data_IF_206678428637
#
_entry.id   IF_206678428637
#
_cell.length_a   1.000
_cell.length_b   1.000
_cell.length_c   1.000
_cell.angle_alpha   90.00
_cell.angle_beta   90.00
_cell.angle_gamma   90.00
#
_symmetry.space_group_name_H-M   'P 1'
#
loop_
_entity.id
_entity.type
_entity.pdbx_description
1 polymer ?
#
# COMPACT_ATOMS: atom_id res chain seq x y z
N UNK A 1 -19.91 -7.54 -23.61
CA UNK A 1 -18.55 -6.78 -23.44
C UNK A 1 -17.13 -6.98 -22.81
N UNK A 2 -16.31 -6.66 -22.95
CA UNK A 2 -15.13 -7.25 -21.78
C UNK A 2 -14.20 -5.56 -21.41
N UNK A 3 -14.60 -5.46 -20.44
CA UNK A 3 -13.96 -3.85 -20.22
C UNK A 3 -12.89 -3.83 -18.92
N UNK A 4 -12.09 -3.41 -19.70
CA UNK A 4 -10.81 -3.56 -18.98
C UNK A 4 -10.25 -1.97 -18.24
N UNK A 5 -10.03 -1.65 -16.74
CA UNK A 5 -10.08 -0.52 -16.46
C UNK A 5 -8.57 -0.26 -15.36
N UNK A 6 -7.72 0.79 -15.31
CA UNK A 6 -7.03 1.14 -14.00
C UNK A 6 -7.44 2.28 -13.36
N UNK A 7 -8.30 2.32 -12.30
CA UNK A 7 -8.70 3.09 -11.83
C UNK A 7 -7.52 4.11 -11.01
N UNK A 8 -6.62 3.70 -10.29
CA UNK A 8 -5.66 5.05 -9.63
C UNK A 8 -5.05 5.56 -10.91
N UNK A 9 -5.03 7.13 -10.98
CA UNK A 9 -4.21 7.68 -11.69
C UNK A 9 -2.31 7.56 -11.56
N UNK A 10 -1.67 7.35 -12.36
CA UNK A 10 -0.60 6.60 -12.21
C UNK A 10 0.55 8.07 -12.32
N UNK A 11 1.20 8.34 -12.14
CA UNK A 11 2.51 9.82 -12.11
C UNK A 11 3.30 8.54 -12.02
N UNK A 12 4.35 9.50 -13.04
CA UNK A 12 5.92 9.42 -12.77
C UNK A 12 6.51 10.42 -12.25
N UNK A 13 7.51 10.11 -11.50
CA UNK A 13 8.54 11.39 -11.40
C UNK A 13 9.89 10.72 -11.36
N UNK A 14 10.41 11.70 -11.51
CA UNK A 14 12.27 11.66 -12.10
C UNK A 14 12.74 11.27 -10.64
N UNK A 15 12.67 12.15 -9.73
CA UNK A 15 13.54 11.91 -8.19
C UNK A 15 12.51 11.38 -7.63
N UNK A 16 12.62 11.65 -5.77
CA UNK A 16 12.01 12.06 -5.10
C UNK A 16 11.68 13.54 -4.60
N UNK A 17 12.48 14.42 -4.55
CA UNK A 17 12.52 15.77 -4.75
C UNK A 17 11.54 16.43 -5.22
N UNK A 18 11.14 15.49 -6.46
CA UNK A 18 9.48 16.24 -7.76
C UNK A 18 8.92 15.86 -7.09
N UNK A 19 8.63 14.44 -6.85
CA UNK A 19 8.12 13.72 -6.07
C UNK A 19 6.99 14.96 -4.70
N UNK A 20 7.55 15.00 -3.96
CA UNK A 20 7.30 15.85 -2.87
C UNK A 20 7.18 17.45 -3.39
N UNK A 21 7.62 17.87 -4.13
CA UNK A 21 7.26 19.37 -4.14
C UNK A 21 6.11 19.39 -4.91
N UNK A 22 5.97 18.14 -5.83
CA UNK A 22 4.31 18.20 -6.96
C UNK A 22 3.73 17.70 -6.07
N UNK A 23 3.33 16.66 -5.16
CA UNK A 23 2.31 16.49 -4.20
C UNK A 23 2.00 17.35 -3.27
N UNK A 24 3.29 18.14 -2.83
CA UNK A 24 2.52 19.77 -1.65
C UNK A 24 1.81 18.90 -0.82
N UNK A 25 3.23 18.21 0.25
CA UNK A 25 2.74 17.77 1.56
C UNK A 25 2.36 18.72 2.83
N UNK A 26 1.76 18.35 3.39
CA UNK A 26 1.47 19.15 4.43
C UNK A 26 1.31 18.90 5.68
N UNK A 27 0.90 19.78 7.01
CA UNK A 27 1.02 19.01 8.68
C UNK A 27 -0.27 17.90 8.24
N UNK A 28 -1.11 17.97 7.47
CA UNK A 28 -2.42 17.03 7.30
C UNK A 28 -2.51 16.27 7.03
N UNK A 29 -1.27 15.50 6.11
CA UNK A 29 -1.08 14.27 5.81
C UNK A 29 -0.44 13.48 6.66
N UNK A 30 -0.53 12.02 6.36
CA UNK A 30 -0.09 11.06 7.38
C UNK A 30 1.26 10.03 6.41
N UNK A 31 2.46 10.09 6.29
CA UNK A 31 3.31 8.90 5.62
C UNK A 31 3.52 7.51 6.57
N UNK A 32 2.86 6.44 5.52
CA UNK A 32 3.14 5.06 6.22
C UNK A 32 4.56 4.34 5.77
N UNK A 33 5.45 3.93 6.10
CA UNK A 33 6.78 3.75 5.22
C UNK A 33 7.66 2.88 6.36
N UNK A 34 9.24 2.77 5.83
CA UNK A 34 9.74 1.73 6.99
C UNK A 34 10.90 2.67 7.16
N UNK A 35 11.42 2.88 8.09
CA UNK A 35 12.68 3.74 8.27
C UNK A 35 14.00 3.49 7.53
N UNK A 36 14.21 2.62 7.15
CA UNK A 36 15.41 2.50 5.88
C UNK A 36 14.57 2.88 4.82
N UNK A 37 13.40 2.92 4.66
CA UNK A 37 13.23 3.64 2.93
C UNK A 37 12.85 4.95 3.45
N UNK A 38 12.61 5.73 4.40
CA UNK A 38 12.76 7.41 4.91
C UNK A 38 13.45 7.61 4.99
N UNK A 39 14.80 7.32 5.81
CA UNK A 39 15.79 8.11 6.24
C UNK A 39 16.65 8.51 4.85
N UNK A 40 17.21 7.77 4.22
CA UNK A 40 17.84 8.14 2.93
C UNK A 40 17.31 8.68 1.54
N UNK A 41 16.14 9.34 1.76
CA UNK A 41 15.47 9.62 0.48
C UNK A 41 14.89 10.89 1.00
N UNK A 42 14.33 10.91 2.59
CA UNK A 42 12.90 12.09 2.53
C UNK A 42 13.49 12.86 3.71
N UNK A 43 14.54 12.28 4.69
CA UNK A 43 15.17 12.95 6.29
C UNK A 43 15.17 13.96 6.52
N UNK A 44 15.79 14.24 5.17
CA UNK A 44 16.42 15.51 5.01
C UNK A 44 15.64 17.02 4.18
N UNK A 45 14.60 16.81 3.94
CA UNK A 45 13.72 17.13 3.37
C UNK A 45 12.70 17.24 4.29
N UNK A 46 12.93 17.23 5.76
CA UNK A 46 12.14 18.01 6.56
C UNK A 46 10.21 18.53 6.36
N UNK A 47 9.61 16.80 5.73
CA UNK A 47 8.05 16.59 5.96
C UNK A 47 7.58 17.51 6.91
N UNK A 48 6.69 17.99 6.45
CA UNK A 48 5.65 18.82 7.85
C UNK A 48 4.77 17.68 8.84
N UNK A 49 4.68 16.56 8.14
CA UNK A 49 3.46 15.32 8.60
C UNK A 49 4.26 14.64 8.88
N UNK A 50 3.32 13.85 10.35
CA UNK A 50 3.37 12.65 10.65
C UNK A 50 4.20 11.87 9.84
N UNK A 51 5.01 10.57 10.58
CA UNK A 51 5.78 9.85 9.49
C UNK A 51 5.42 8.39 10.74
N UNK A 52 4.88 7.37 10.01
CA UNK A 52 4.60 6.08 10.87
C UNK A 52 5.59 5.07 10.31
N UNK A 53 6.59 4.51 11.13
CA UNK A 53 7.42 3.36 10.58
C UNK A 53 6.75 2.16 10.88
N UNK A 54 6.96 1.22 9.82
CA UNK A 54 5.85 0.47 9.90
C UNK A 54 6.59 -1.37 10.82
N UNK A 55 8.02 -1.11 10.78
CA UNK A 55 8.74 -1.95 11.87
C UNK A 55 8.36 -1.81 12.97
N UNK A 56 7.90 -0.47 13.21
CA UNK A 56 7.67 -0.35 14.70
C UNK A 56 6.65 -1.53 15.59
N UNK A 57 5.30 -1.83 14.83
CA UNK A 57 3.81 -2.45 14.59
C UNK A 57 4.61 -3.85 14.33
N UNK A 58 5.82 -4.44 13.78
CA UNK A 58 5.69 -5.82 13.79
C UNK A 58 6.39 -6.21 12.42
N UNK A 59 7.04 -7.44 12.23
CA UNK A 59 7.39 -7.73 10.86
C UNK A 59 6.47 -8.76 10.12
N UNK A 60 7.64 -8.67 8.61
CA UNK A 60 7.10 -9.81 7.79
C UNK A 60 5.28 -9.77 6.94
N UNK A 61 4.89 -10.11 6.87
CA UNK A 61 3.72 -9.90 6.49
C UNK A 61 2.84 -9.46 7.47
N UNK A 62 1.66 -8.58 6.66
CA UNK A 62 1.36 -7.31 7.12
C UNK A 62 -0.42 -8.43 8.14
N UNK A 63 -0.32 -8.41 9.30
CA UNK A 63 -0.90 -8.96 10.13
C UNK A 63 -2.67 -8.32 10.98
N UNK A 64 -3.18 -8.59 11.44
CA UNK A 64 -4.36 -8.01 11.86
C UNK A 64 -4.40 -7.72 13.24
N UNK A 65 -3.12 -7.76 14.31
CA UNK A 65 -2.74 -7.62 15.25
C UNK A 65 -1.31 -6.24 15.17
N UNK A 66 -0.74 -6.00 14.13
CA UNK A 66 0.37 -5.15 13.03
C UNK A 66 -0.60 -3.93 12.76
N UNK A 67 -1.74 -4.39 12.03
CA UNK A 67 -2.73 -3.30 12.07
C UNK A 67 -3.12 -2.56 13.11
N UNK A 68 -3.45 -3.41 14.05
CA UNK A 68 -4.05 -2.92 15.39
C UNK A 68 -3.33 -2.15 16.39
N UNK A 69 -2.12 -2.67 15.82
CA UNK A 69 -1.26 -1.64 16.70
C UNK A 69 -0.78 -0.86 16.14
N UNK A 70 -0.72 -0.10 14.74
CA UNK A 70 -0.44 0.48 14.22
C UNK A 70 -1.74 1.78 14.12
N UNK A 71 -3.19 1.35 14.24
CA UNK A 71 -4.48 1.88 14.23
C UNK A 71 -4.07 2.75 15.96
N UNK A 72 -3.80 2.32 16.73
CA UNK A 72 -3.44 2.80 17.61
C UNK A 72 -2.46 4.17 18.32
N UNK A 73 -1.34 4.12 17.07
CA UNK A 73 -0.58 5.20 16.84
C UNK A 73 -1.07 6.21 15.58
N UNK A 74 -1.93 5.68 14.83
CA UNK A 74 -2.72 6.42 13.75
C UNK A 74 -3.38 7.41 13.96
N UNK A 75 -3.22 9.02 14.92
CA UNK A 75 -4.37 9.65 14.70
C UNK A 75 -5.36 9.84 13.57
N UNK A 76 -6.78 10.26 13.81
CA UNK A 76 -7.39 10.16 13.04
C UNK A 76 -6.89 10.92 11.52
N UNK A 77 -7.31 10.73 10.33
CA UNK A 77 -6.44 11.46 9.55
C UNK A 77 -7.43 12.35 8.82
N UNK A 78 -7.06 13.35 8.40
CA UNK A 78 -7.03 14.28 7.85
C UNK A 78 -6.65 14.82 6.33
N UNK A 79 -5.44 14.68 5.38
CA UNK A 79 -6.06 15.23 4.45
C UNK A 79 -5.64 13.82 3.95
N UNK A 80 -4.37 12.74 3.82
CA UNK A 80 -4.26 11.87 2.58
C UNK A 80 -3.32 10.83 3.17
N UNK A 81 -3.30 9.98 3.10
CA UNK A 81 -2.31 8.46 3.52
C UNK A 81 -1.28 8.42 2.21
N UNK A 82 0.03 8.66 2.88
CA UNK A 82 0.81 8.14 1.69
C UNK A 82 2.08 7.15 1.72
N UNK A 83 1.66 6.37 0.98
CA UNK A 83 2.19 4.87 1.59
C UNK A 83 3.49 4.68 0.83
N UNK A 84 4.19 4.53 1.56
CA UNK A 84 5.52 4.46 0.76
C UNK A 84 6.24 3.30 1.31
N UNK A 85 6.57 2.41 0.15
CA UNK A 85 6.85 0.97 0.75
C UNK A 85 6.15 -0.32 -0.27
N UNK A 86 6.27 -1.48 0.28
CA UNK A 86 6.13 -2.82 -0.59
C UNK A 86 4.82 -2.96 -0.12
N UNK A 87 4.46 -4.21 -0.74
CA UNK A 87 2.85 -4.65 -0.43
C UNK A 87 2.44 -5.02 0.95
N UNK A 88 2.99 -4.76 2.25
CA UNK A 88 3.08 -4.92 3.29
C UNK A 88 2.39 -3.23 3.92
N UNK A 89 3.31 -2.05 3.48
CA UNK A 89 2.77 -0.85 3.68
C UNK A 89 2.09 -0.82 2.43
N UNK A 90 1.51 -1.25 1.74
CA UNK A 90 0.59 -0.60 0.56
C UNK A 90 -0.79 -1.11 1.09
N UNK A 91 -0.93 -2.71 1.46
CA UNK A 91 -2.30 -3.39 1.82
C UNK A 91 -2.53 -2.56 3.51
N UNK A 92 -1.57 -3.01 4.35
CA UNK A 92 -2.42 -1.72 5.47
C UNK A 92 -2.71 -0.38 5.42
N UNK A 93 -1.49 0.60 4.83
CA UNK A 93 -2.58 2.19 4.48
C UNK A 93 -4.13 1.79 3.65
N UNK A 94 -4.49 1.12 3.01
CA UNK A 94 -5.92 0.85 2.29
C UNK A 94 -6.63 0.75 3.39
N UNK A 95 -6.32 -0.13 3.87
CA UNK A 95 -7.10 -0.32 5.41
C UNK A 95 -7.49 1.04 6.35
N UNK A 96 -6.30 1.80 6.64
CA UNK A 96 -5.96 2.92 7.40
C UNK A 96 -6.66 4.13 6.49
N UNK A 97 -7.04 4.10 5.43
CA UNK A 97 -7.43 5.13 4.81
C UNK A 97 -8.90 4.44 4.65
N UNK A 98 -9.57 3.78 5.36
CA UNK A 98 -10.92 3.31 5.36
C UNK A 98 -12.11 4.27 6.56
N UNK A 99 -13.05 4.90 6.60
CA UNK A 99 -13.95 5.04 7.97
C UNK A 99 -14.23 3.90 8.75
N UNK A 100 -14.09 3.16 8.87
CA UNK A 100 -14.17 1.83 9.87
C UNK A 100 -13.28 0.85 9.73
N UNK A 101 -12.23 1.49 9.65
CA UNK A 101 -10.71 0.85 9.99
C UNK A 101 -10.55 0.16 11.43
N UNK A 102 -11.33 0.72 12.42
CA UNK A 102 -11.55 -0.12 13.84
C UNK A 102 -12.30 -1.46 13.69
N UNK A 103 -12.92 -1.88 12.26
CA UNK A 103 -13.84 -2.65 12.36
C UNK A 103 -13.27 -4.00 11.77
N UNK A 104 -12.02 -3.79 11.97
CA UNK A 104 -11.03 -4.94 10.85
C UNK A 104 -11.66 -6.65 10.67
N UNK A 105 -11.93 -7.12 11.87
CA UNK A 105 -12.49 -8.08 11.92
C UNK A 105 -13.73 -8.21 11.18
N UNK A 106 -14.75 -7.48 11.22
CA UNK A 106 -15.87 -7.15 10.51
C UNK A 106 -15.72 -7.07 9.18
N UNK A 107 -14.88 -6.25 9.02
CA UNK A 107 -14.28 -6.22 7.69
C UNK A 107 -14.01 -7.26 6.58
N UNK A 108 -13.14 -8.39 7.41
CA UNK A 108 -12.38 -9.54 6.85
C UNK A 108 -13.56 -10.76 7.13
N UNK A 109 -14.49 -10.52 8.32
CA UNK A 109 -15.96 -11.43 8.07
C UNK A 109 -17.03 -11.21 6.82
N UNK A 110 -17.25 -10.30 6.25
CA UNK A 110 -17.85 -9.97 5.75
C UNK A 110 -19.11 -9.40 6.27
N UNK A 111 -19.26 -9.05 7.25
CA UNK A 111 -20.10 -8.25 8.18
C UNK A 111 -20.41 -6.64 8.35
N UNK A 112 -19.14 -6.13 7.48
CA UNK A 112 -19.25 -4.68 7.20
C UNK A 112 -18.28 -4.05 5.68
N UNK A 113 -18.82 -3.59 5.30
CA UNK A 113 -18.67 -2.99 4.21
C UNK A 113 -17.63 -1.86 4.62
N UNK A 114 -16.52 -2.14 3.74
CA UNK A 114 -15.59 -0.55 3.75
C UNK A 114 -16.16 0.61 2.90
N UNK A 115 -15.50 1.22 3.74
CA UNK A 115 -15.83 2.97 3.40
C UNK A 115 -14.52 3.97 3.53
N UNK A 116 -14.34 4.09 2.35
CA UNK A 116 -13.42 5.17 2.11
C UNK A 116 -13.22 6.58 2.94
N UNK A 117 -12.40 7.15 3.50
CA UNK A 117 -12.47 8.13 4.75
C UNK A 117 -11.47 9.37 4.18
N UNK A 118 -10.42 9.07 3.60
CA UNK A 118 -9.11 9.36 2.88
C UNK A 118 -8.85 9.29 1.48
N UNK A 119 -7.90 10.35 0.72
CA UNK A 119 -7.42 10.01 -0.31
C UNK A 119 -5.94 9.22 0.05
N UNK A 120 -5.67 8.14 -0.56
CA UNK A 120 -4.20 7.34 -0.64
C UNK A 120 -3.55 7.27 -1.74
N UNK A 121 -2.21 7.79 -1.61
CA UNK A 121 -1.01 7.90 -2.27
C UNK A 121 -0.68 6.20 -2.22
N UNK A 122 -0.35 5.54 -3.51
CA UNK A 122 0.38 4.63 -3.42
C UNK A 122 1.95 5.06 -4.01
N UNK A 123 2.94 4.85 -3.22
CA UNK A 123 4.30 4.79 -3.80
C UNK A 123 5.27 3.73 -3.48
N UNK A 124 5.27 2.58 -4.17
CA UNK A 124 5.82 1.36 -4.56
C UNK A 124 6.89 1.53 -4.25
N UNK A 125 8.08 0.47 -3.54
CA UNK A 125 9.10 0.60 -3.70
C UNK A 125 10.00 -1.24 -4.20
N UNK A 126 8.88 -1.90 -4.47
CA UNK A 126 9.16 -2.88 -4.95
C UNK A 126 8.68 -3.50 -6.41
N UNK A 127 8.71 -4.22 -7.40
CA UNK A 127 8.43 -4.45 -8.28
C UNK A 127 7.58 -5.81 -8.26
N UNK A 128 6.46 -5.96 -7.74
CA UNK A 128 5.90 -7.10 -8.42
C UNK A 128 4.45 -7.41 -7.89
N UNK A 129 4.22 -7.02 -6.67
CA UNK A 129 3.10 -7.39 -5.50
C UNK A 129 1.60 -6.55 -6.66
N UNK A 130 2.05 -5.62 -7.70
CA UNK A 130 0.81 -4.50 -8.01
C UNK A 130 0.18 -4.15 -6.94
N UNK A 131 0.22 -4.46 -5.22
CA UNK A 131 -0.46 -3.39 -4.72
C UNK A 131 -1.43 -2.13 -4.82
N UNK A 132 -0.28 -1.32 -5.72
CA UNK A 132 -0.53 0.14 -6.07
C UNK A 132 -1.51 0.09 -6.68
N UNK A 133 -1.80 -0.98 -7.73
CA UNK A 133 -2.90 -0.60 -8.69
C UNK A 133 -4.53 -1.68 -8.65
N UNK A 134 -4.35 -2.01 -6.93
CA UNK A 134 -5.30 -3.49 -6.59
C UNK A 134 -6.46 -2.71 -5.82
N UNK A 135 -7.40 -3.10 -5.99
CA UNK A 135 -8.46 -2.62 -4.78
C UNK A 135 -8.56 -4.04 -3.59
N UNK A 136 -7.12 -4.67 -3.52
CA UNK A 136 -7.41 -6.28 -2.52
C UNK A 136 -6.22 -5.37 -1.29
N UNK A 137 -6.96 -5.62 -0.09
CA UNK A 137 -6.03 -5.87 0.76
C UNK A 137 -5.27 -7.49 1.74
N UNK A 138 -4.94 -7.92 2.20
CA UNK A 138 -4.11 -9.14 2.43
C UNK A 138 -3.72 -9.27 3.91
N UNK A 139 -4.47 -10.07 4.57
CA UNK A 139 -4.10 -9.70 6.18
C UNK A 139 -3.79 -11.20 6.25
N UNK A 140 -2.95 -11.18 7.51
CA UNK A 140 -3.01 -12.69 7.76
C UNK A 140 -3.56 -12.60 9.61
N UNK A 141 -4.71 -13.23 9.34
CA UNK A 141 -5.21 -12.89 10.52
C UNK A 141 -5.29 -13.70 11.87
N UNK A 142 -4.35 -12.99 12.80
CA UNK A 142 -3.86 -14.13 13.74
C UNK A 142 -4.29 -14.95 14.22
N UNK A 143 -5.67 -14.59 15.12
CA UNK A 143 -6.58 -15.73 16.03
C UNK A 143 -7.13 -16.42 15.02
N UNK A 144 -7.13 -16.72 13.75
CA UNK A 144 -7.85 -17.18 13.48
C UNK A 144 -6.63 -18.58 12.51
N UNK A 145 -5.34 -17.96 12.31
CA UNK A 145 -4.80 -18.86 11.80
C UNK A 145 -4.53 -19.08 10.39
N UNK A 146 -5.14 -18.33 9.82
CA UNK A 146 -5.61 -17.71 8.28
C UNK A 146 -5.27 -16.80 7.41
N UNK A 147 -4.70 -16.68 6.24
CA UNK A 147 -4.70 -15.62 5.43
C UNK A 147 -5.44 -15.27 4.89
N UNK A 148 -6.64 -14.18 4.78
CA UNK A 148 -7.40 -13.37 3.75
C UNK A 148 -7.19 -12.33 3.35
N UNK A 149 -7.65 -11.91 1.67
CA UNK A 149 -7.72 -11.30 1.51
C UNK A 149 -8.98 -10.49 1.73
N UNK A 150 -9.18 -8.98 1.38
CA UNK A 150 -10.48 -8.23 1.14
C UNK A 150 -10.43 -7.42 0.54
N UNK A 151 -11.69 -7.83 -0.95
CA UNK A 151 -11.79 -6.70 -2.32
C UNK A 151 -12.61 -5.77 -2.17
N UNK A 152 -12.84 -4.69 -2.03
CA UNK A 152 -13.59 -3.73 -2.35
C UNK A 152 -13.16 -2.17 -2.99
N UNK A 153 -13.83 -1.77 -3.65
CA UNK A 153 -13.60 -0.69 -4.38
C UNK A 153 -13.07 0.66 -3.61
N UNK A 154 -13.02 0.39 -2.81
CA UNK A 154 -12.87 1.84 -1.20
C UNK A 154 -11.60 1.19 -0.94
N UNK A 155 -10.37 0.25 -1.14
CA UNK A 155 -9.36 -0.04 -1.51
C UNK A 155 -8.36 0.65 -2.23
N UNK A 156 -9.47 0.91 -3.59
CA UNK A 156 -8.02 1.43 -4.67
C UNK A 156 -7.45 2.68 -4.13
N UNK A 157 -6.55 2.85 -4.50
CA UNK A 157 -5.61 3.69 -4.49
C UNK A 157 -6.03 4.77 -5.60
N UNK A 158 -5.78 6.37 -4.88
CA UNK A 158 -6.27 7.77 -5.66
C UNK A 158 -5.87 7.66 -6.58
N UNK A 159 -4.31 7.82 -6.21
CA UNK A 159 -3.15 7.95 -7.50
C UNK A 159 -1.62 6.72 -6.86
N UNK A 160 -1.00 6.50 -7.68
CA UNK A 160 0.40 5.67 -8.12
C UNK A 160 1.21 7.30 -8.03
N UNK A 161 2.57 6.79 -7.35
CA UNK A 161 3.74 8.00 -7.70
C UNK A 161 4.65 6.58 -7.84
N UNK A 162 4.97 6.59 -9.33
CA UNK A 162 5.92 5.64 -9.68
C UNK A 162 7.51 6.50 -9.80
N UNK A 163 8.59 6.56 -8.13
CA UNK A 163 9.65 7.46 -7.98
C UNK A 163 10.88 6.33 -8.60
N UNK A 164 11.62 6.13 -9.68
CA UNK A 164 12.60 5.34 -9.95
C UNK A 164 13.91 5.40 -8.65
N UNK A 165 13.56 6.26 -7.57
CA UNK A 165 14.82 6.58 -6.79
C UNK A 165 14.90 4.92 -5.42
N UNK A 166 13.93 4.92 -5.19
CA UNK A 166 13.41 4.27 -4.42
C UNK A 166 13.71 2.66 -4.35
N UNK A 167 13.63 2.44 -6.29
CA UNK A 167 13.93 1.05 -6.85
C UNK A 167 15.21 0.81 -6.94
N UNK A 168 16.18 1.84 -7.41
CA UNK A 168 17.49 2.01 -7.86
C UNK A 168 18.55 1.23 -6.59
N UNK A 169 18.06 1.48 -5.47
CA UNK A 169 18.95 0.88 -4.36
C UNK A 169 18.35 -0.48 -3.43
N UNK A 170 17.32 -1.29 -4.24
CA UNK A 170 17.39 -2.62 -3.84
C UNK A 170 17.36 -3.47 -4.13
N UNK A 171 18.16 -3.84 -2.98
CA UNK A 171 19.49 -5.11 -2.73
C UNK A 171 18.82 -6.36 -3.53
N UNK A 172 19.81 -6.99 -5.04
CA UNK A 172 19.36 -8.12 -5.49
C UNK A 172 18.76 -8.88 -5.15
N UNK A 173 18.66 -9.29 -3.82
CA UNK A 173 17.99 -10.70 -3.21
C UNK A 173 16.23 -9.94 -3.57
N UNK A 174 15.75 -9.23 -2.63
CA UNK A 174 14.59 -8.14 -3.33
C UNK A 174 14.16 -8.41 -4.55
N UNK A 175 14.68 -7.39 -5.33
CA UNK A 175 15.12 -7.84 -6.23
C UNK A 175 14.16 -8.96 -7.73
N UNK A 176 15.24 -9.85 -7.31
CA UNK A 176 15.14 -11.06 -7.68
C UNK A 176 13.59 -11.38 -7.47
N UNK A 177 13.38 -11.51 -6.13
CA UNK A 177 12.08 -12.14 -5.67
C UNK A 177 10.88 -11.76 -6.04
N UNK A 178 11.07 -10.58 -6.06
CA UNK A 178 9.67 -9.38 -6.64
C UNK A 178 9.86 -9.48 -7.72
N UNK A 179 11.03 -9.57 -8.81
CA UNK A 179 10.51 -10.01 -9.97
C UNK A 179 9.90 -11.20 -10.34
N UNK A 180 10.20 -12.54 -9.50
CA UNK A 180 10.02 -13.92 -9.55
C UNK A 180 8.44 -13.80 -9.09
N UNK A 181 8.17 -12.80 -8.31
CA UNK A 181 6.47 -12.78 -7.61
C UNK A 181 6.49 -12.26 -8.61
N UNK A 182 5.79 -10.93 -9.60
CA UNK A 182 5.87 -10.67 -10.45
C UNK A 182 4.78 -11.83 -11.38
N UNK A 183 6.35 -12.53 -12.21
CA UNK A 183 6.40 -13.55 -12.97
C UNK A 183 5.30 -14.78 -12.85
N UNK A 184 4.81 -14.93 -11.46
CA UNK A 184 4.42 -16.11 -11.13
C UNK A 184 3.34 -15.50 -11.31
N UNK A 185 3.12 -14.29 -10.88
CA UNK A 185 1.59 -13.36 -10.87
C UNK A 185 0.74 -13.38 -12.11
N UNK A 186 1.61 -13.09 -12.92
CA UNK A 186 1.14 -13.26 -14.60
C UNK A 186 0.61 -13.90 -15.11
N UNK A 187 1.59 -15.58 -15.02
CA UNK A 187 1.30 -17.16 -15.47
C UNK A 187 0.19 -17.14 -14.42
N UNK A 188 0.21 -16.99 -13.21
CA UNK A 188 -0.99 -17.67 -12.74
C UNK A 188 -2.41 -16.57 -13.47
N UNK A 189 -2.52 -15.41 -14.02
CA UNK A 189 -3.60 -14.66 -14.33
C UNK A 189 -3.68 -15.36 -15.78
N UNK A 190 -2.99 -15.41 -16.31
CA UNK A 190 -2.91 -15.82 -17.54
C UNK A 190 -3.70 -17.17 -17.78
N UNK A 191 -3.27 -18.38 -16.86
CA UNK A 191 -3.77 -19.88 -16.19
C UNK A 191 -5.21 -19.57 -16.04
N UNK A 192 -5.82 -18.73 -15.16
CA UNK A 192 -6.61 -18.71 -13.95
C UNK A 192 -7.83 -19.34 -15.42
N UNK A 193 -8.70 -19.76 -14.60
CA UNK A 193 -9.89 -20.14 -14.95
C UNK A 193 -10.99 -18.81 -15.43
N UNK A 194 -10.80 -17.65 -15.18
CA UNK A 194 -11.28 -16.71 -15.17
C UNK A 194 -10.51 -15.47 -16.04
N UNK A 195 -9.48 -16.13 -16.88
CA UNK A 195 -8.22 -15.14 -17.25
C UNK A 195 -9.38 -14.74 -18.34
N UNK A 196 -8.83 -13.44 -18.99
CA UNK A 196 -9.59 -12.49 -19.80
C UNK A 196 -8.52 -12.18 -21.16
N UNK A 197 -8.35 -11.64 -22.27
CA UNK A 197 -7.98 -10.82 -23.48
C UNK A 197 -6.76 -10.40 -22.73
N UNK A 198 -7.08 -9.40 -21.24
CA UNK A 198 -6.07 -8.56 -20.60
C UNK A 198 -5.08 -9.08 -20.06
N UNK A 199 -5.45 -10.40 -19.27
CA UNK A 199 -4.93 -11.16 -18.23
C UNK A 199 -3.92 -11.62 -18.79
#
# INVERSE_FOLDING_TARGET
MQEFRIRPAIRQYDDCAQFVSDLGITGDDLILTNEYIFRPHFESMRLPCPVLYQERYGSGEPSDDMFRALLADAACPHGRIIAIGGGTILDLAKLLALKNRDQVAALYAGEAVPEKACPLIAVPTTCGTGSEVTNVSVLSLVSLGTKKGLAHDALYPDMVALVPDLVKGLPYRFFATSSLDALIHVVESALSPKATPFS
#
